data_IF_065527570764
#
_entry.id   IF_065527570764
#
_cell.length_a   1.000
_cell.length_b   1.000
_cell.length_c   1.000
_cell.angle_alpha   90.00
_cell.angle_beta   90.00
_cell.angle_gamma   90.00
#
_symmetry.space_group_name_H-M   'P 1'
#
loop_
_entity.id
_entity.type
_entity.pdbx_description
1 polymer ?
#
# COMPACT_ATOMS: atom_id res chain seq x y z
N UNK A 1 1.97 22.39 27.57
CA UNK A 1 3.36 21.27 27.38
C UNK A 1 2.56 20.62 26.07
N UNK A 2 3.49 21.32 25.05
CA UNK A 2 3.20 20.61 24.06
C UNK A 2 2.93 18.81 23.93
N UNK A 3 1.56 17.92 23.55
CA UNK A 3 1.66 16.33 23.36
C UNK A 3 2.78 15.71 22.75
N UNK A 4 3.02 15.00 22.77
CA UNK A 4 4.04 13.90 22.23
C UNK A 4 3.15 13.68 20.61
N UNK A 5 4.01 13.77 20.06
CA UNK A 5 3.48 13.82 18.39
C UNK A 5 3.34 11.93 18.03
N UNK A 6 2.22 12.07 17.82
CA UNK A 6 1.45 10.54 17.27
C UNK A 6 2.57 10.29 16.52
N UNK A 7 3.27 10.38 15.44
CA UNK A 7 4.11 10.07 14.11
C UNK A 7 5.23 9.51 15.16
N UNK A 8 6.25 9.93 15.70
CA UNK A 8 7.82 9.68 16.42
C UNK A 8 7.40 9.94 17.60
N UNK A 9 6.61 10.15 18.42
CA UNK A 9 6.52 10.39 20.27
C UNK A 9 7.50 11.31 20.84
N UNK A 10 8.35 12.21 19.89
CA UNK A 10 8.68 13.44 20.03
C UNK A 10 8.09 14.26 20.73
N UNK A 11 8.74 15.41 21.66
CA UNK A 11 7.78 16.58 22.29
C UNK A 11 8.47 17.81 21.18
N UNK A 12 7.60 19.05 21.19
CA UNK A 12 7.78 20.01 21.28
C UNK A 12 7.45 20.47 19.82
N UNK A 13 6.78 19.29 19.10
CA UNK A 13 5.65 19.21 17.79
C UNK A 13 4.87 18.66 17.76
N UNK A 14 3.91 19.10 16.65
CA UNK A 14 2.74 18.58 16.35
C UNK A 14 3.02 17.92 14.91
N UNK A 15 2.26 16.75 15.09
CA UNK A 15 2.02 16.19 13.61
C UNK A 15 2.93 16.23 12.39
N UNK A 16 1.75 17.51 12.15
CA UNK A 16 2.14 18.30 10.87
C UNK A 16 3.47 18.99 10.52
N UNK A 17 3.96 18.95 11.54
CA UNK A 17 5.30 19.71 11.82
C UNK A 17 6.26 18.16 11.81
N UNK A 18 5.72 17.13 12.28
CA UNK A 18 6.75 16.20 12.25
C UNK A 18 7.75 15.90 11.14
N UNK A 19 9.12 15.54 11.78
CA UNK A 19 10.03 15.20 10.57
C UNK A 19 10.09 14.26 9.86
N UNK A 20 9.58 13.29 10.76
CA UNK A 20 8.69 11.62 10.36
C UNK A 20 7.73 11.68 9.79
N UNK A 21 6.86 12.90 8.93
CA UNK A 21 5.48 12.83 8.96
C UNK A 21 6.04 12.18 7.30
N UNK A 22 4.70 11.55 6.69
CA UNK A 22 4.26 10.40 5.61
C UNK A 22 3.80 11.34 4.41
N UNK A 23 4.01 11.47 3.34
CA UNK A 23 3.24 12.17 2.31
C UNK A 23 2.03 11.06 2.03
N UNK A 24 0.45 11.73 2.33
CA UNK A 24 0.01 11.19 2.81
C UNK A 24 -0.97 11.26 0.52
N UNK A 25 0.17 11.65 -0.20
CA UNK A 25 0.30 10.86 -1.65
C UNK A 25 0.46 9.68 -2.20
N UNK A 26 1.96 9.63 -1.85
CA UNK A 26 3.24 8.42 -2.14
C UNK A 26 3.67 7.53 -0.77
N UNK A 27 3.16 7.89 0.70
CA UNK A 27 2.99 7.34 1.39
C UNK A 27 4.92 7.91 1.85
N UNK A 28 5.60 8.42 1.55
CA UNK A 28 7.32 8.19 1.55
C UNK A 28 6.86 9.39 2.62
N UNK A 29 8.36 9.47 3.84
CA UNK A 29 8.59 10.14 4.38
C UNK A 29 8.91 11.45 4.17
N UNK A 30 9.26 12.68 4.86
CA UNK A 30 10.45 13.85 4.48
C UNK A 30 9.61 14.79 4.28
N UNK A 31 8.42 14.55 3.76
CA UNK A 31 7.63 15.41 2.87
C UNK A 31 6.35 15.79 3.23
N UNK A 32 5.07 16.19 2.82
CA UNK A 32 4.10 16.79 2.94
C UNK A 32 3.32 16.35 1.62
N UNK A 33 1.57 16.02 0.87
CA UNK A 33 1.23 16.21 -0.18
C UNK A 33 1.39 17.39 -0.93
N UNK A 34 1.67 18.67 -0.90
CA UNK A 34 1.82 19.97 -1.31
C UNK A 34 3.36 19.72 -1.72
N UNK A 35 4.50 19.07 -1.13
CA UNK A 35 5.74 19.05 -1.88
C UNK A 35 5.92 18.20 -2.67
N UNK A 36 4.75 17.20 -2.96
CA UNK A 36 5.26 16.29 -3.79
C UNK A 36 4.67 16.17 -4.93
N UNK A 37 6.35 15.83 -5.44
CA UNK A 37 6.77 15.68 -7.00
C UNK A 37 6.01 14.65 -7.62
N UNK A 38 4.96 13.54 -7.14
CA UNK A 38 4.09 12.88 -7.70
C UNK A 38 2.93 13.18 -8.34
N UNK A 39 2.45 12.60 -9.01
CA UNK A 39 0.60 12.31 -9.80
C UNK A 39 0.30 12.88 -8.27
N UNK A 40 -0.90 13.54 -8.54
CA UNK A 40 -1.83 12.99 -7.28
C UNK A 40 -2.68 11.50 -7.12
N UNK A 41 -2.52 11.16 -6.41
CA UNK A 41 -3.08 9.55 -5.68
C UNK A 41 -4.16 9.40 -6.89
N UNK A 42 -5.12 10.19 -6.77
CA UNK A 42 -6.62 9.72 -7.75
C UNK A 42 -6.49 9.79 -9.07
N UNK A 43 -5.03 10.69 -9.68
CA UNK A 43 -4.56 9.78 -10.92
C UNK A 43 -3.95 8.95 -11.16
N UNK A 44 -3.29 8.23 -10.32
CA UNK A 44 -2.26 6.97 -9.65
C UNK A 44 -3.13 5.56 -10.24
N UNK A 45 -2.92 4.98 -11.42
CA UNK A 45 -3.18 3.43 -11.50
C UNK A 45 -2.23 2.43 -11.80
N UNK A 46 -2.44 1.66 -11.06
CA UNK A 46 -1.74 0.10 -10.53
C UNK A 46 -1.92 -0.70 -12.27
N UNK A 47 -0.98 -0.60 -12.84
CA UNK A 47 -1.16 -2.06 -14.12
C UNK A 47 -0.91 -3.31 -13.38
N UNK A 48 -0.81 -3.81 -12.56
CA UNK A 48 -0.91 -4.96 -11.65
C UNK A 48 -1.80 -5.33 -10.85
N UNK A 49 -2.49 -4.34 -10.42
CA UNK A 49 -3.84 -4.81 -9.90
C UNK A 49 -5.31 -3.72 -10.40
N UNK A 50 -4.87 -3.50 -11.44
CA UNK A 50 -5.56 -2.42 -12.44
C UNK A 50 -6.75 -1.36 -10.88
N UNK A 51 -6.15 -1.07 -10.06
CA UNK A 51 -6.63 -0.49 -8.75
C UNK A 51 -6.01 1.24 -9.15
N UNK A 52 -6.78 2.37 -9.30
CA UNK A 52 -6.50 3.42 -8.65
C UNK A 52 -5.89 4.10 -7.42
N UNK A 53 -4.84 4.76 -6.91
CA UNK A 53 -4.06 5.56 -5.81
C UNK A 53 -2.74 4.92 -5.84
N UNK A 54 -2.53 4.21 -6.70
CA UNK A 54 -0.78 3.67 -6.30
C UNK A 54 -0.65 3.38 -7.89
N UNK A 55 0.85 3.10 -7.70
CA UNK A 55 1.70 2.34 -9.07
C UNK A 55 2.20 1.61 -8.95
N UNK A 56 2.59 0.40 -9.43
CA UNK A 56 2.81 -0.79 -9.40
C UNK A 56 3.64 -1.28 -8.38
N UNK A 57 4.78 -0.33 -7.86
CA UNK A 57 5.40 -0.49 -6.68
C UNK A 57 5.52 -0.31 -5.69
N UNK A 58 4.17 0.28 -5.54
CA UNK A 58 3.49 0.38 -4.27
C UNK A 58 2.14 -0.34 -3.93
N UNK A 59 2.05 -1.88 -4.68
CA UNK A 59 1.09 -2.36 -4.80
C UNK A 59 0.60 -3.44 -3.53
N UNK A 60 -0.66 -3.39 -2.87
CA UNK A 60 -0.52 -4.26 -1.84
C UNK A 60 -0.20 -5.88 -2.06
N UNK A 61 -0.54 -6.33 -3.60
CA UNK A 61 -0.52 -7.61 -3.87
C UNK A 61 1.15 -8.17 -3.88
N UNK A 62 2.07 -6.81 -3.77
CA UNK A 62 3.82 -7.09 -3.53
C UNK A 62 3.43 -8.04 -2.14
N UNK A 63 3.42 -7.68 -0.96
CA UNK A 63 3.05 -8.45 0.52
C UNK A 63 1.90 -9.39 0.60
N UNK A 64 1.26 -9.29 -0.39
CA UNK A 64 0.12 -10.57 -0.30
C UNK A 64 1.25 -11.87 -0.65
N UNK A 65 1.80 -11.62 -1.70
CA UNK A 65 2.71 -12.54 -2.40
C UNK A 65 3.47 -13.45 -1.10
N UNK A 66 4.02 -13.15 0.31
CA UNK A 66 4.43 -13.79 1.47
C UNK A 66 3.29 -14.54 2.34
N UNK A 67 2.13 -14.45 1.70
CA UNK A 67 1.57 -15.46 2.98
C UNK A 67 2.00 -16.56 2.96
N UNK A 68 2.48 -17.00 2.78
CA UNK A 68 2.72 -18.78 2.87
C UNK A 68 4.56 -18.90 3.40
N UNK A 69 4.98 -18.02 3.79
CA UNK A 69 6.29 -17.54 4.08
C UNK A 69 6.63 -16.36 5.01
N UNK A 70 6.96 -15.84 6.48
CA UNK A 70 7.86 -15.60 7.25
C UNK A 70 9.37 -15.14 7.03
N UNK A 71 10.10 -16.67 6.00
CA UNK A 71 11.77 -16.52 6.37
C UNK A 71 11.93 -15.79 4.89
N UNK A 72 13.31 -15.47 5.28
CA UNK A 72 13.82 -15.02 3.99
C UNK A 72 14.03 -16.21 3.22
N UNK A 73 14.15 -15.45 1.39
CA UNK A 73 13.67 -16.71 0.97
C UNK A 73 12.46 -16.71 -0.98
N UNK A 74 12.47 -17.51 -1.57
CA UNK A 74 12.04 -17.63 -2.61
C UNK A 74 10.56 -17.19 -2.63
N UNK A 75 9.43 -16.15 -3.72
CA UNK A 75 8.41 -16.34 -3.00
C UNK A 75 7.58 -17.80 -2.88
N UNK A 76 6.32 -18.44 -2.33
CA UNK A 76 6.29 -19.30 -2.40
C UNK A 76 4.45 -18.95 -2.90
N UNK A 77 4.26 -19.80 -3.82
CA UNK A 77 3.33 -19.93 -4.72
C UNK A 77 1.86 -21.16 -3.93
N UNK A 78 0.76 -20.80 -3.54
CA UNK A 78 0.33 -21.97 -2.96
C UNK A 78 -0.55 -22.74 -4.18
N UNK A 79 -0.77 -24.01 -3.80
CA UNK A 79 -1.25 -25.39 -4.90
C UNK A 79 -2.52 -25.04 -4.84
N UNK A 80 -3.67 -24.99 -5.62
CA UNK A 80 -4.51 -25.18 -5.96
C UNK A 80 -5.30 -24.90 -4.37
N UNK A 81 -6.02 -23.81 -3.76
CA UNK A 81 -6.93 -23.44 -2.89
C UNK A 81 -7.98 -24.30 -2.67
N UNK A 82 -8.34 -24.91 -1.43
CA UNK A 82 -9.28 -26.15 -0.93
C UNK A 82 -10.57 -25.43 -0.58
N UNK A 83 -11.72 -25.37 -1.17
CA UNK A 83 -12.83 -24.40 -0.84
C UNK A 83 -13.20 -24.84 0.32
N UNK A 84 -13.09 -23.91 1.29
CA UNK A 84 -13.66 -23.41 2.26
C UNK A 84 -15.31 -22.65 2.26
N UNK A 85 -16.26 -23.77 2.11
CA UNK A 85 -17.44 -23.07 2.56
C UNK A 85 -17.39 -22.74 4.06
N UNK A 86 -16.93 -21.45 4.32
CA UNK A 86 -17.10 -20.68 5.37
C UNK A 86 -18.41 -19.92 5.88
N UNK A 87 -19.61 -19.65 6.37
CA UNK A 87 -20.03 -19.02 6.53
C UNK A 87 -19.99 -17.51 5.87
N UNK A 88 -20.16 -16.78 5.13
CA UNK A 88 -19.24 -15.59 4.68
C UNK A 88 -20.52 -14.73 5.38
N UNK A 89 -20.10 -13.17 5.85
CA UNK A 89 -20.47 -12.24 6.37
C UNK A 89 -19.72 -11.01 5.85
N UNK A 90 -20.43 -10.34 5.10
CA UNK A 90 -20.32 -8.73 4.61
C UNK A 90 -19.92 -8.03 5.63
N UNK A 91 -18.23 -7.51 5.45
CA UNK A 91 -17.87 -6.18 6.35
C UNK A 91 -18.65 -5.07 6.28
N UNK A 92 -19.07 -4.87 5.18
CA UNK A 92 -19.59 -3.36 4.59
C UNK A 92 -21.42 -3.51 4.88
N UNK A 93 -22.01 -4.32 4.40
CA UNK A 93 -23.56 -4.65 4.39
C UNK A 93 -24.12 -5.85 5.66
N UNK A 94 -23.00 -5.94 5.70
CA UNK A 94 -23.55 -7.75 7.08
C UNK A 94 -24.16 -8.56 6.78
N UNK A 95 -24.56 -8.64 5.43
CA UNK A 95 -25.38 -9.08 4.81
C UNK A 95 -24.55 -10.80 4.95
N UNK A 96 -25.15 -11.75 4.69
CA UNK A 96 -24.46 -13.37 4.33
C UNK A 96 -24.00 -13.72 3.11
N UNK A 97 -23.60 -14.17 3.21
CA UNK A 97 -23.26 -15.18 1.63
C UNK A 97 -22.01 -14.40 0.49
N UNK A 98 -21.42 -13.76 1.00
CA UNK A 98 -20.33 -12.49 0.38
C UNK A 98 -19.05 -12.20 1.38
N UNK A 99 -18.40 -12.19 0.75
CA UNK A 99 -17.26 -11.62 1.22
C UNK A 99 -17.13 -9.76 1.07
N UNK A 100 -16.41 -9.30 1.99
CA UNK A 100 -16.88 -7.86 1.60
C UNK A 100 -16.01 -7.33 0.16
N UNK A 101 -15.21 -7.96 -0.02
CA UNK A 101 -14.46 -7.34 -1.69
C UNK A 101 -15.61 -7.61 -2.70
N UNK A 102 -16.44 -8.56 -1.97
CA UNK A 102 -17.51 -8.61 -3.67
C UNK A 102 -18.98 -8.08 -3.39
N UNK A 103 -19.23 -7.37 -2.63
CA UNK A 103 -20.13 -6.27 -2.24
C UNK A 103 -20.27 -5.10 -3.19
N UNK A 104 -21.48 -5.24 -3.29
CA UNK A 104 -21.85 -4.24 -4.60
C UNK A 104 -22.20 -3.17 -3.96
N UNK A 105 -23.03 -3.18 -2.88
CA UNK A 105 -23.85 -2.01 -1.79
C UNK A 105 -22.52 -1.16 -1.66
N UNK A 106 -22.87 0.33 -1.89
CA UNK A 106 -22.31 1.17 -1.73
C UNK A 106 -21.03 1.77 -0.26
N UNK A 107 -20.07 2.00 -0.67
CA UNK A 107 -19.06 2.30 0.77
C UNK A 107 -19.38 3.64 1.36
N UNK A 108 -18.99 3.31 2.61
CA UNK A 108 -19.28 4.48 3.61
C UNK A 108 -18.73 5.40 2.56
N UNK A 109 -17.39 5.46 2.11
CA UNK A 109 -16.41 6.22 1.64
C UNK A 109 -16.69 6.21 -0.19
N UNK A 110 -16.89 6.84 -1.17
CA UNK A 110 -18.03 6.15 -2.11
C UNK A 110 -16.53 6.53 -3.00
N UNK A 111 -15.26 6.88 -2.90
CA UNK A 111 -13.82 6.78 -3.16
C UNK A 111 -13.10 5.29 -3.11
N UNK A 112 -13.44 4.66 -2.07
CA UNK A 112 -12.47 3.36 -1.67
C UNK A 112 -13.50 2.21 -2.35
N UNK A 113 -12.45 1.61 -3.41
CA UNK A 113 -12.44 0.41 -4.50
C UNK A 113 -12.60 -0.57 -2.97
N UNK A 114 -13.24 -1.60 -3.75
CA UNK A 114 -13.16 -3.63 -3.21
C UNK A 114 -11.72 -3.45 -3.19
N UNK A 115 -10.41 -3.43 -2.11
CA UNK A 115 -9.35 -4.22 -2.15
C UNK A 115 -9.25 -5.74 -2.32
N UNK A 116 -9.44 -6.20 -3.56
CA UNK A 116 -9.12 -7.76 -3.87
C UNK A 116 -8.23 -8.27 -2.48
N UNK A 117 -8.59 -9.84 -2.21
CA UNK A 117 -7.95 -10.25 -0.78
C UNK A 117 -6.39 -10.81 -2.01
N UNK A 118 -6.70 -11.31 -3.29
CA UNK A 118 -5.93 -12.24 -4.09
C UNK A 118 -4.80 -11.49 -4.13
N UNK A 119 -3.63 -12.93 -4.80
CA UNK A 119 -2.67 -12.43 -5.47
C UNK A 119 -2.91 -12.90 -7.06
N UNK A 120 -3.45 -12.33 -7.86
CA UNK A 120 -3.30 -12.56 -9.24
C UNK A 120 -1.65 -12.92 -9.76
N UNK A 121 -0.55 -12.23 -9.47
CA UNK A 121 0.91 -12.62 -9.66
C UNK A 121 1.61 -12.84 -8.74
N UNK A 122 2.37 -13.72 -8.65
CA UNK A 122 3.89 -13.87 -7.73
C UNK A 122 5.13 -13.74 -9.27
N UNK A 123 5.66 -12.72 -8.37
CA UNK A 123 7.16 -11.78 -8.87
C UNK A 123 7.96 -12.89 -8.97
N UNK A 124 8.68 -13.23 -10.00
CA UNK A 124 9.91 -14.22 -10.00
C UNK A 124 11.50 -13.31 -9.54
N UNK A 125 12.60 -13.79 -9.46
CA UNK A 125 13.43 -13.11 -9.20
C UNK A 125 14.23 -12.29 -10.33
N UNK A 126 13.48 -11.89 -11.28
CA UNK A 126 13.90 -10.69 -11.96
C UNK A 126 12.91 -9.85 -11.97
N UNK A 127 11.87 -9.78 -12.09
CA UNK A 127 10.39 -8.90 -11.50
C UNK A 127 11.12 -8.30 -9.63
N UNK A 128 11.39 -9.01 -9.12
CA UNK A 128 11.83 -8.37 -7.67
C UNK A 128 12.86 -7.75 -7.96
N UNK A 129 14.35 -7.89 -8.83
CA UNK A 129 15.22 -7.18 -9.23
C UNK A 129 15.26 -5.75 -9.78
N UNK A 130 14.39 -5.59 -10.26
CA UNK A 130 14.09 -4.84 -11.50
C UNK A 130 12.72 -3.47 -10.15
N UNK A 131 12.00 -4.38 -9.78
CA UNK A 131 11.09 -3.12 -8.68
C UNK A 131 12.40 -2.83 -7.67
N UNK A 132 13.33 -3.23 -7.33
CA UNK A 132 14.40 -3.02 -5.97
C UNK A 132 15.36 -1.91 -6.82
N UNK A 133 15.61 -2.23 -8.32
CA UNK A 133 16.67 -1.09 -8.86
C UNK A 133 15.44 0.25 -8.93
N UNK A 134 14.32 0.25 -9.47
CA UNK A 134 13.37 1.48 -9.44
C UNK A 134 12.95 2.13 -8.02
N UNK A 135 13.21 0.97 -6.78
CA UNK A 135 13.26 1.92 -5.83
C UNK A 135 14.70 2.48 -5.62
N UNK A 136 15.61 2.26 -5.57
CA UNK A 136 16.79 2.76 -5.64
C UNK A 136 16.34 4.20 -6.38
N UNK A 137 16.49 3.90 -7.57
CA UNK A 137 16.52 5.16 -8.17
C UNK A 137 15.16 6.34 -8.06
N UNK A 138 14.35 5.79 -7.25
CA UNK A 138 13.17 6.59 -6.63
C UNK A 138 13.78 7.34 -5.71
N UNK A 139 14.38 6.74 -4.96
CA UNK A 139 15.16 7.21 -3.56
C UNK A 139 16.56 8.49 -4.17
N UNK A 140 17.24 7.93 -5.33
CA UNK A 140 18.08 9.06 -5.58
C UNK A 140 17.59 10.32 -6.20
N UNK A 141 16.32 10.08 -7.28
CA UNK A 141 15.71 11.35 -7.06
C UNK A 141 14.91 12.03 -6.15
N UNK A 142 14.78 11.75 -4.84
CA UNK A 142 14.01 12.03 -3.99
C UNK A 142 14.92 13.05 -2.87
N UNK A 143 15.99 12.18 -3.28
CA UNK A 143 17.26 13.01 -1.66
C UNK A 143 18.29 14.22 -2.87
N UNK A 144 17.92 14.08 -4.46
CA UNK A 144 18.38 14.98 -5.34
C UNK A 144 17.44 16.17 -5.48
N UNK A 145 16.47 16.02 -4.93
CA UNK A 145 15.26 17.02 -4.61
C UNK A 145 15.07 16.94 -3.20
N UNK A 146 16.13 17.33 -2.64
CA UNK A 146 16.11 17.59 -0.89
C UNK A 146 14.62 17.44 0.12
N UNK A 147 13.87 16.02 -0.62
CA UNK A 147 12.95 15.49 0.30
C UNK A 147 12.91 14.38 0.88
N UNK A 148 14.01 13.65 1.11
CA UNK A 148 15.02 12.20 1.84
C UNK A 148 15.95 12.91 1.85
N UNK A 149 16.44 12.71 3.58
CA UNK A 149 18.32 13.23 4.10
C UNK A 149 18.63 11.83 2.87
N UNK A 150 19.97 12.29 3.00
CA UNK A 150 21.27 11.17 2.76
C UNK A 150 21.41 9.88 3.41
#
# INVERSE_FOLDING_TARGET
KVPPCCLCAGRGHLQNSCPARFCLNCCLPGHCFRECLERAYWNKHCNRCDMKGHYADACPEIWRQYHLTTKPGPIKAAGSHSERSALAYCYNCSRKGHFGYECSEKRMHGSMFPTSPFVYYYDDEYEIKRRANRLERKVAELQGAGLLPE
#
